data_IF_866972957169
#
_entry.id   IF_866972957169
#
_cell.length_a   1.000
_cell.length_b   1.000
_cell.length_c   1.000
_cell.angle_alpha   90.00
_cell.angle_beta   90.00
_cell.angle_gamma   90.00
#
_symmetry.space_group_name_H-M   'P 1'
#
loop_
_entity.id
_entity.type
_entity.pdbx_description
1 polymer ?
#
# COMPACT_ATOMS: atom_id res chain seq x y z
N UNK A 1 24.75 -69.03 -6.46
CA UNK A 1 25.07 -67.79 -5.54
C UNK A 1 26.06 -66.66 -5.87
N UNK A 2 25.07 -65.52 -6.09
CA UNK A 2 25.86 -64.36 -6.47
C UNK A 2 24.72 -63.54 -5.61
N UNK A 3 25.33 -62.32 -4.92
CA UNK A 3 25.15 -61.48 -3.46
C UNK A 3 25.28 -60.01 -4.34
N UNK A 4 24.09 -59.55 -4.89
CA UNK A 4 23.68 -58.68 -5.37
C UNK A 4 23.81 -57.37 -4.24
N UNK A 5 25.20 -56.44 -3.86
CA UNK A 5 25.15 -55.88 -2.59
C UNK A 5 24.80 -54.40 -3.31
N UNK A 6 23.18 -54.05 -2.45
CA UNK A 6 22.42 -53.11 -2.26
C UNK A 6 23.52 -52.17 -1.83
N UNK A 7 24.27 -50.92 -2.11
CA UNK A 7 24.40 -49.76 -1.75
C UNK A 7 23.48 -48.29 -2.08
N UNK A 8 22.64 -48.64 -1.71
CA UNK A 8 21.60 -47.63 -1.95
C UNK A 8 21.33 -46.54 -0.40
N UNK A 9 22.09 -46.19 -0.17
CA UNK A 9 22.70 -45.12 1.51
C UNK A 9 22.13 -43.83 0.71
N UNK A 10 20.62 -43.69 0.60
CA UNK A 10 20.23 -42.14 -0.20
C UNK A 10 19.95 -41.57 1.22
N UNK A 11 21.17 -40.90 1.42
CA UNK A 11 21.10 -39.88 2.75
C UNK A 11 20.27 -38.76 2.34
N UNK A 12 18.91 -38.94 2.92
CA UNK A 12 18.13 -38.05 3.63
C UNK A 12 18.91 -36.52 3.11
N UNK A 13 18.57 -35.60 2.58
CA UNK A 13 19.03 -34.51 2.61
C UNK A 13 18.50 -33.65 3.82
N UNK A 14 19.22 -32.72 4.32
CA UNK A 14 18.20 -31.97 5.85
C UNK A 14 17.25 -31.38 4.97
N UNK A 15 15.83 -31.59 4.95
CA UNK A 15 14.57 -30.76 5.14
C UNK A 15 15.29 -30.01 5.49
N UNK A 16 14.93 -28.49 4.71
CA UNK A 16 14.95 -27.40 4.92
C UNK A 16 15.95 -26.37 5.07
N UNK A 17 17.16 -26.97 4.14
CA UNK A 17 18.49 -26.36 3.50
C UNK A 17 18.57 -25.81 2.08
N UNK A 18 17.81 -27.12 1.30
CA UNK A 18 17.39 -26.51 -0.41
C UNK A 18 17.30 -24.97 -1.04
N UNK A 19 15.90 -24.99 -0.48
CA UNK A 19 15.26 -23.15 -1.17
C UNK A 19 16.08 -22.24 -0.48
N UNK A 20 16.55 -21.87 0.54
CA UNK A 20 16.80 -20.82 0.90
C UNK A 20 18.44 -20.63 0.32
N UNK A 21 19.09 -21.75 -0.10
CA UNK A 21 20.33 -21.83 -0.78
C UNK A 21 20.23 -21.48 -2.71
N UNK A 22 19.11 -22.02 -2.88
CA UNK A 22 18.98 -21.87 -4.20
C UNK A 22 18.38 -20.18 -4.38
N UNK A 23 17.92 -19.80 -3.46
CA UNK A 23 17.16 -18.27 -3.64
C UNK A 23 18.48 -17.73 -3.64
N UNK A 24 19.31 -17.63 -2.43
CA UNK A 24 20.49 -16.65 -2.14
C UNK A 24 21.66 -16.98 -4.03
N UNK A 25 21.49 -18.28 -4.75
CA UNK A 25 22.10 -18.36 -5.76
C UNK A 25 21.62 -17.62 -6.73
N UNK A 26 19.98 -17.34 -7.03
CA UNK A 26 19.40 -16.55 -7.68
C UNK A 26 19.58 -14.87 -7.57
N UNK A 27 19.78 -14.28 -5.76
CA UNK A 27 19.51 -13.24 -5.93
C UNK A 27 21.08 -12.89 -6.15
N UNK A 28 21.86 -14.12 -6.28
CA UNK A 28 23.29 -13.19 -6.39
C UNK A 28 23.53 -12.76 -8.06
N UNK A 29 23.15 -13.44 -8.53
CA UNK A 29 23.23 -13.53 -10.30
C UNK A 29 21.91 -12.38 -10.75
N UNK A 30 20.76 -11.96 -10.02
CA UNK A 30 20.30 -10.95 -10.65
C UNK A 30 20.97 -9.40 -10.04
N UNK A 31 21.58 -9.47 -8.64
CA UNK A 31 22.22 -8.54 -8.01
C UNK A 31 23.75 -8.02 -9.05
N UNK A 32 24.04 -8.47 -10.23
CA UNK A 32 24.84 -7.96 -10.68
C UNK A 32 24.68 -6.99 -11.56
N UNK A 33 25.59 -6.14 -11.39
CA UNK A 33 25.87 -4.11 -11.62
C UNK A 33 25.42 -4.04 -13.70
N UNK A 34 25.86 -4.90 -14.10
CA UNK A 34 25.54 -4.63 -15.91
C UNK A 34 24.68 -5.87 -16.26
N UNK A 35 23.43 -6.24 -15.53
CA UNK A 35 22.76 -7.22 -15.98
C UNK A 35 21.39 -6.58 -16.59
N UNK A 36 21.41 -7.36 -17.72
CA UNK A 36 20.33 -7.21 -18.57
C UNK A 36 19.17 -8.42 -18.41
N UNK A 37 17.97 -7.97 -17.55
CA UNK A 37 17.12 -9.11 -16.95
C UNK A 37 16.37 -9.30 -18.36
N UNK A 38 16.75 -10.80 -18.12
CA UNK A 38 16.12 -11.89 -18.90
C UNK A 38 14.52 -12.59 -18.55
N UNK A 39 13.41 -13.15 -19.06
CA UNK A 39 12.30 -13.37 -18.40
C UNK A 39 12.59 -14.73 -17.37
N UNK A 40 13.97 -15.16 -18.18
CA UNK A 40 14.18 -16.82 -16.99
C UNK A 40 14.95 -16.33 -15.56
N UNK A 41 15.10 -14.59 -15.64
CA UNK A 41 15.98 -14.66 -14.68
C UNK A 41 14.83 -14.19 -13.33
N UNK A 42 13.38 -13.73 -13.71
CA UNK A 42 12.09 -13.67 -12.95
C UNK A 42 11.61 -14.47 -13.05
N UNK A 43 11.62 -15.34 -13.71
CA UNK A 43 11.21 -16.99 -13.52
C UNK A 43 11.88 -17.64 -12.61
N UNK A 44 13.63 -17.51 -12.44
CA UNK A 44 14.28 -18.23 -11.40
C UNK A 44 14.05 -18.00 -9.77
N UNK A 45 13.52 -16.05 -9.64
CA UNK A 45 13.43 -15.99 -8.83
C UNK A 45 12.07 -15.73 -7.89
N UNK A 46 11.25 -16.08 -9.51
CA UNK A 46 9.84 -16.69 -8.73
C UNK A 46 9.74 -18.29 -8.63
N UNK A 47 9.97 -18.73 -9.08
CA UNK A 47 10.23 -20.64 -8.84
C UNK A 47 11.09 -20.73 -7.23
N UNK A 48 12.17 -19.53 -6.90
CA UNK A 48 13.25 -20.04 -5.64
C UNK A 48 11.96 -19.21 -4.58
N UNK A 49 11.12 -18.37 -4.75
CA UNK A 49 10.77 -17.93 -3.75
C UNK A 49 9.31 -18.89 -3.63
N UNK A 50 8.90 -19.44 -4.44
CA UNK A 50 7.19 -20.48 -4.32
C UNK A 50 7.50 -21.53 -3.48
N UNK A 51 8.90 -22.06 -3.99
CA UNK A 51 9.69 -23.26 -3.12
C UNK A 51 10.31 -22.78 -1.85
N UNK A 52 10.07 -21.77 -1.23
CA UNK A 52 10.71 -22.03 -0.16
C UNK A 52 9.90 -22.72 0.71
N UNK A 53 10.12 -23.80 1.78
CA UNK A 53 9.63 -24.41 2.54
C UNK A 53 9.17 -23.68 4.00
N UNK A 54 7.74 -24.02 4.58
CA UNK A 54 7.23 -23.63 5.61
C UNK A 54 8.65 -22.98 6.90
N UNK A 55 9.55 -23.82 6.72
CA UNK A 55 10.72 -24.14 8.16
C UNK A 55 11.86 -23.33 7.14
N UNK A 56 11.96 -22.85 5.72
CA UNK A 56 12.65 -21.78 5.34
C UNK A 56 12.51 -20.72 5.99
N UNK A 57 13.03 -19.86 6.97
CA UNK A 57 12.48 -18.48 7.49
C UNK A 57 13.20 -17.62 6.62
N UNK A 58 13.07 -16.97 5.98
CA UNK A 58 13.62 -15.53 5.58
C UNK A 58 14.29 -14.82 6.55
N UNK A 59 15.12 -14.53 6.97
CA UNK A 59 15.89 -13.19 7.86
C UNK A 59 15.99 -11.81 7.01
N UNK A 60 15.48 -10.96 7.75
CA UNK A 60 15.47 -9.53 7.53
C UNK A 60 16.47 -9.33 6.71
N UNK A 61 17.90 -10.06 6.44
CA UNK A 61 19.10 -9.52 5.97
C UNK A 61 18.07 -10.09 4.26
N UNK A 62 18.01 -11.21 4.54
CA UNK A 62 17.66 -11.97 3.11
C UNK A 62 16.21 -10.77 2.48
N UNK A 63 15.34 -10.58 3.63
CA UNK A 63 14.28 -9.69 3.01
C UNK A 63 14.46 -8.92 2.43
N UNK A 64 15.30 -7.97 3.04
CA UNK A 64 16.01 -6.41 2.44
C UNK A 64 16.79 -6.93 0.91
N UNK A 65 17.78 -8.22 0.80
CA UNK A 65 18.16 -8.00 -0.76
C UNK A 65 17.29 -8.78 -1.46
N UNK A 66 15.87 -9.11 -0.98
CA UNK A 66 14.67 -9.89 -2.22
C UNK A 66 14.37 -8.45 -2.50
N UNK A 67 13.98 -7.59 -2.01
CA UNK A 67 13.33 -6.17 -1.57
C UNK A 67 14.47 -5.62 -2.77
N UNK A 68 15.17 -5.56 -2.35
CA UNK A 68 16.42 -4.76 -3.55
C UNK A 68 16.64 -5.37 -4.86
N UNK A 69 16.49 -6.22 -5.04
CA UNK A 69 16.30 -7.70 -6.16
C UNK A 69 15.13 -6.88 -7.09
N UNK A 70 14.04 -6.91 -6.57
CA UNK A 70 12.43 -6.61 -7.25
C UNK A 70 12.35 -5.25 -7.50
N UNK A 71 12.93 -4.24 -6.44
CA UNK A 71 13.16 -2.82 -6.88
C UNK A 71 14.77 -2.46 -8.18
N UNK A 72 15.05 -3.50 -8.43
CA UNK A 72 16.33 -3.17 -9.32
C UNK A 72 15.52 -3.96 -11.08
N UNK A 73 14.49 -4.65 -10.69
CA UNK A 73 13.95 -5.45 -11.69
C UNK A 73 12.96 -4.61 -11.94
N UNK A 74 12.28 -3.59 -11.82
CA UNK A 74 11.24 -2.80 -11.36
C UNK A 74 11.66 -1.35 -12.35
N UNK A 75 13.06 -1.19 -12.03
CA UNK A 75 13.99 0.30 -12.20
C UNK A 75 14.43 -0.28 -13.70
N UNK A 76 14.09 -1.37 -13.81
CA UNK A 76 15.09 -2.29 -15.38
C UNK A 76 13.76 -1.97 -16.11
N UNK A 77 12.68 -2.48 -15.71
CA UNK A 77 11.30 -2.64 -16.60
C UNK A 77 11.29 -1.38 -16.78
N UNK A 78 11.16 -0.05 -16.32
CA UNK A 78 10.79 1.37 -16.06
C UNK A 78 11.29 1.76 -17.05
N UNK A 79 13.27 1.74 -17.04
CA UNK A 79 14.02 2.20 -17.67
C UNK A 79 14.16 1.17 -19.12
N UNK A 80 13.62 -0.25 -19.23
CA UNK A 80 13.57 -0.22 -20.44
C UNK A 80 14.92 -1.27 -20.85
N UNK A 81 15.49 -1.49 -19.47
CA UNK A 81 16.92 -2.32 -19.20
C UNK A 81 16.39 -3.41 -19.11
N UNK A 82 16.07 -4.66 -19.76
CA UNK A 82 15.80 -5.54 -19.89
C UNK A 82 15.23 -6.31 -21.23
N UNK A 83 15.34 -7.35 -21.66
CA UNK A 83 15.15 -8.35 -22.67
C UNK A 83 14.09 -8.06 -23.41
N UNK A 84 13.70 -7.11 -24.20
CA UNK A 84 12.52 -6.74 -24.74
C UNK A 84 12.36 -7.46 -26.28
N UNK A 85 12.87 -8.53 -26.84
CA UNK A 85 13.35 -9.63 -27.47
C UNK A 85 12.35 -10.78 -26.95
N UNK A 86 12.02 -11.00 -25.84
CA UNK A 86 11.23 -11.71 -25.08
C UNK A 86 9.91 -11.33 -24.65
N UNK A 87 8.45 -11.97 -25.53
CA UNK A 87 7.86 -11.59 -25.27
C UNK A 87 7.10 -11.84 -23.70
N UNK A 88 7.44 -12.98 -22.92
CA UNK A 88 7.26 -13.31 -21.99
C UNK A 88 7.59 -12.81 -20.89
N UNK A 89 9.02 -11.82 -20.61
CA UNK A 89 9.16 -10.93 -19.75
C UNK A 89 7.99 -10.41 -19.04
N UNK A 90 7.19 -9.51 -20.05
CA UNK A 90 5.87 -8.76 -19.07
C UNK A 90 5.23 -9.59 -18.16
N UNK A 91 4.71 -10.97 -18.79
CA UNK A 91 3.99 -11.96 -18.12
C UNK A 91 4.63 -12.31 -16.48
N UNK A 92 6.17 -12.88 -16.91
CA UNK A 92 6.96 -13.25 -15.55
C UNK A 92 7.22 -11.78 -14.65
N UNK A 93 7.39 -10.80 -15.17
CA UNK A 93 7.71 -9.99 -14.06
C UNK A 93 6.42 -9.37 -13.21
N UNK A 94 4.91 -9.41 -13.79
CA UNK A 94 3.67 -9.32 -13.20
C UNK A 94 3.56 -10.20 -12.43
N UNK A 95 3.93 -11.99 -12.60
CA UNK A 95 3.53 -13.06 -11.76
C UNK A 95 4.90 -12.67 -10.96
N UNK A 96 5.88 -12.07 -10.69
CA UNK A 96 6.78 -12.17 -9.64
C UNK A 96 5.74 -10.96 -9.06
N UNK A 97 5.55 -9.89 -9.45
CA UNK A 97 5.37 -8.96 -8.50
C UNK A 97 4.26 -9.46 -7.43
N UNK A 98 3.14 -10.16 -8.28
CA UNK A 98 2.24 -11.14 -7.91
C UNK A 98 2.42 -12.02 -6.68
N UNK A 99 3.38 -12.51 -6.72
CA UNK A 99 4.36 -13.80 -5.73
C UNK A 99 4.84 -13.16 -4.69
N UNK A 100 5.46 -11.56 -4.86
CA UNK A 100 6.13 -11.37 -3.71
C UNK A 100 4.81 -10.40 -2.94
N UNK A 101 3.76 -9.73 -3.28
CA UNK A 101 3.16 -8.70 -2.86
C UNK A 101 2.33 -9.96 -1.53
N UNK A 102 2.17 -11.02 -1.94
CA UNK A 102 2.04 -11.18 -0.86
C UNK A 102 2.37 -12.77 0.35
N UNK A 103 4.04 -12.27 0.31
CA UNK A 103 4.89 -12.75 1.43
C UNK A 103 5.20 -11.96 2.51
N UNK A 104 4.96 -12.84 3.67
CA UNK A 104 4.80 -12.47 5.40
C UNK A 104 6.29 -11.85 5.74
N UNK A 105 7.41 -11.99 5.03
CA UNK A 105 8.62 -11.26 5.18
C UNK A 105 8.33 -10.16 4.88
N UNK A 106 7.59 -9.63 3.92
CA UNK A 106 7.32 -7.86 3.59
C UNK A 106 6.81 -7.21 4.63
N UNK A 107 7.27 -5.93 5.41
CA UNK A 107 6.69 -5.42 5.74
C UNK A 107 5.08 -4.68 4.85
N UNK A 108 3.77 -3.79 5.78
CA UNK A 108 3.03 -3.32 4.95
C UNK A 108 3.38 -2.31 3.90
N UNK A 109 4.37 -1.00 4.73
CA UNK A 109 5.05 -0.32 3.29
C UNK A 109 5.87 -1.04 1.97
N UNK A 110 6.35 -2.24 2.00
CA UNK A 110 6.66 -2.64 1.12
C UNK A 110 5.75 -3.50 0.28
N UNK A 111 4.68 -3.83 0.70
CA UNK A 111 3.69 -4.53 0.23
C UNK A 111 3.03 -3.50 -0.43
N UNK A 112 2.87 -2.31 -0.18
CA UNK A 112 2.06 -1.46 -0.80
C UNK A 112 2.58 -1.07 -1.63
N UNK A 113 3.92 -0.56 -1.54
CA UNK A 113 4.76 -0.68 -2.95
C UNK A 113 5.07 -1.45 -4.04
N UNK A 114 5.23 -2.85 -3.67
CA UNK A 114 5.30 -3.68 -4.43
C UNK A 114 3.66 -3.87 -5.28
N UNK A 115 2.51 -3.41 -4.73
CA UNK A 115 1.10 -3.39 -5.37
C UNK A 115 1.27 -2.56 -6.14
N UNK A 116 1.76 -1.49 -5.95
CA UNK A 116 1.70 -0.05 -6.51
C UNK A 116 2.31 -0.79 -8.11
N UNK A 117 3.29 -1.33 -8.07
CA UNK A 117 4.14 -1.99 -9.65
C UNK A 117 3.64 -2.87 -10.08
N UNK A 118 2.69 -3.58 -9.29
CA UNK A 118 2.13 -4.42 -9.91
C UNK A 118 0.74 -3.64 -10.68
N UNK A 119 -0.03 -2.45 -9.98
CA UNK A 119 -1.21 -1.76 -10.35
C UNK A 119 -0.74 -0.84 -11.53
N UNK A 120 0.12 -0.41 -11.79
CA UNK A 120 1.08 0.40 -12.83
C UNK A 120 1.40 -0.57 -13.97
N UNK A 121 1.68 -1.72 -13.49
CA UNK A 121 1.98 -2.48 -14.79
C UNK A 121 0.17 -3.33 -15.47
N UNK A 122 -0.32 -3.33 -14.84
CA UNK A 122 -1.62 -4.08 -15.41
C UNK A 122 -2.96 -3.00 -15.57
N UNK A 123 -2.98 -1.83 -14.99
CA UNK A 123 -3.72 -1.17 -15.19
C UNK A 123 -4.43 -0.36 -16.42
N UNK A 124 -3.40 -0.51 -17.75
CA UNK A 124 -3.13 0.36 -18.31
C UNK A 124 -2.18 1.26 -18.37
N UNK A 125 -0.87 1.26 -19.50
CA UNK A 125 -0.89 1.13 -20.92
C UNK A 125 -0.31 1.89 -21.82
N UNK A 126 1.18 1.41 -21.06
CA UNK A 126 2.02 2.38 -22.68
C UNK A 126 3.59 1.88 -21.51
N UNK A 127 4.50 0.97 -22.56
CA UNK A 127 5.69 1.36 -21.95
C UNK A 127 6.15 2.98 -21.83
N UNK A 128 6.46 3.37 -20.61
CA UNK A 128 7.24 4.71 -20.20
C UNK A 128 8.11 4.37 -20.83
N UNK A 129 8.62 5.42 -22.41
CA UNK A 129 9.21 5.44 -22.98
C UNK A 129 10.34 6.44 -21.46
N UNK A 130 11.41 6.05 -21.31
CA UNK A 130 12.40 6.85 -20.09
C UNK A 130 11.65 8.74 -20.11
N UNK A 131 11.63 8.82 -18.58
CA UNK A 131 10.83 10.13 -18.12
C UNK A 131 12.19 10.65 -19.14
N UNK A 132 11.23 11.53 -20.17
CA UNK A 132 11.28 12.74 -20.86
C UNK A 132 10.79 14.06 -19.90
N UNK A 133 11.10 15.20 -19.61
CA UNK A 133 11.26 15.90 -18.47
C UNK A 133 9.46 16.83 -18.85
N UNK A 134 9.19 17.28 -17.70
CA UNK A 134 7.63 17.25 -17.68
C UNK A 134 7.40 18.15 -18.66
N UNK A 135 6.65 17.49 -20.48
CA UNK A 135 6.00 18.78 -21.01
C UNK A 135 5.03 18.79 -20.18
N UNK A 136 4.09 20.29 -20.36
CA UNK A 136 2.92 20.79 -19.92
C UNK A 136 2.13 19.72 -20.06
N UNK A 137 1.14 19.32 -19.16
CA UNK A 137 -0.14 18.68 -18.95
C UNK A 137 -1.25 19.30 -20.08
N UNK A 138 -1.68 17.82 -20.65
CA UNK A 138 -2.72 17.91 -21.74
C UNK A 138 -4.14 18.60 -21.21
N UNK A 139 -4.75 19.12 -21.85
CA UNK A 139 -6.06 19.97 -21.19
C UNK A 139 -7.15 18.87 -20.46
N UNK A 140 -6.75 17.31 -20.95
CA UNK A 140 -7.77 16.29 -20.78
C UNK A 140 -7.41 15.81 -19.75
N UNK A 141 -6.02 15.68 -19.06
CA UNK A 141 -5.31 15.47 -17.73
C UNK A 141 -5.74 16.36 -16.74
N UNK A 142 -5.64 17.81 -17.26
CA UNK A 142 -6.37 18.62 -16.13
C UNK A 142 -7.23 18.52 -15.99
N UNK A 143 -8.44 18.01 -16.41
CA UNK A 143 -9.78 17.93 -16.60
C UNK A 143 -10.08 16.45 -15.46
N UNK A 144 -9.67 15.77 -15.71
CA UNK A 144 -9.84 14.84 -14.76
C UNK A 144 -9.10 14.75 -13.52
N UNK A 145 -7.96 15.38 -13.44
CA UNK A 145 -7.78 15.57 -11.96
C UNK A 145 -8.55 16.59 -11.48
N UNK A 146 -9.34 17.61 -12.24
CA UNK A 146 -10.36 18.37 -11.47
C UNK A 146 -11.42 17.58 -11.38
N UNK A 147 -11.88 17.05 -11.73
CA UNK A 147 -13.12 16.14 -11.62
C UNK A 147 -13.34 15.08 -10.18
N UNK A 148 -11.59 14.79 -9.95
CA UNK A 148 -11.49 13.96 -9.14
C UNK A 148 -11.04 14.56 -7.92
N UNK A 149 -10.69 15.50 -7.71
CA UNK A 149 -10.45 16.49 -6.53
C UNK A 149 -11.99 17.46 -6.01
N UNK A 150 -13.08 17.41 -7.09
CA UNK A 150 -14.43 17.54 -6.78
C UNK A 150 -14.95 16.57 -6.39
N UNK A 151 -14.74 15.28 -6.88
CA UNK A 151 -15.22 13.96 -6.20
C UNK A 151 -14.66 13.64 -4.71
N UNK A 152 -13.56 14.00 -4.33
CA UNK A 152 -12.80 13.49 -2.86
C UNK A 152 -13.33 14.81 -2.24
N UNK A 153 -13.55 16.13 -2.34
CA UNK A 153 -14.42 16.65 -1.70
C UNK A 153 -15.77 16.64 -1.38
N UNK A 154 -16.38 16.26 -2.19
CA UNK A 154 -17.82 15.72 -2.08
C UNK A 154 -17.69 14.44 -0.98
N UNK A 155 -17.08 13.49 -1.45
CA UNK A 155 -17.11 12.17 -0.22
C UNK A 155 -16.45 12.95 1.33
N UNK A 156 -15.44 13.58 1.44
CA UNK A 156 -15.30 14.04 2.45
C UNK A 156 -16.36 14.61 3.38
N UNK A 157 -17.58 15.42 2.91
CA UNK A 157 -18.79 16.33 3.30
C UNK A 157 -19.38 15.14 3.32
N UNK A 158 -19.80 14.64 2.56
CA UNK A 158 -20.87 13.07 2.65
C UNK A 158 -20.32 12.01 4.26
N UNK A 159 -18.97 11.98 4.31
CA UNK A 159 -17.74 11.31 5.56
C UNK A 159 -18.20 12.07 6.81
N UNK A 160 -18.43 13.14 6.84
CA UNK A 160 -18.64 13.72 7.83
C UNK A 160 -20.07 14.16 8.44
N UNK A 161 -20.91 14.48 7.04
CA UNK A 161 -22.29 14.27 7.60
C UNK A 161 -23.31 13.00 8.58
N UNK A 162 -22.22 11.85 7.89
CA UNK A 162 -22.49 10.24 7.83
C UNK A 162 -22.12 10.39 9.33
N UNK A 163 -20.79 11.01 10.00
CA UNK A 163 -20.27 10.96 11.64
C UNK A 163 -21.34 11.52 12.37
N UNK A 164 -21.80 12.72 12.05
CA UNK A 164 -22.19 13.89 12.35
C UNK A 164 -23.99 13.02 12.67
N UNK A 165 -24.68 12.22 12.16
CA UNK A 165 -25.79 11.27 12.30
C UNK A 165 -25.32 10.10 13.08
N UNK A 166 -24.37 9.65 13.09
CA UNK A 166 -23.62 8.54 14.02
C UNK A 166 -23.42 8.85 15.00
N UNK A 167 -23.10 9.80 15.77
CA UNK A 167 -23.43 10.52 16.71
C UNK A 167 -24.51 10.59 17.91
N UNK A 168 -24.81 11.51 16.96
CA UNK A 168 -26.78 12.02 17.04
C UNK A 168 -27.12 10.46 17.71
N UNK A 169 -27.02 9.28 16.66
CA UNK A 169 -27.61 7.68 17.08
C UNK A 169 -26.99 7.49 18.54
N UNK A 170 -25.76 8.08 18.40
CA UNK A 170 -25.30 7.33 19.74
C UNK A 170 -25.82 8.30 20.84
N UNK A 171 -26.19 9.10 21.30
CA UNK A 171 -26.84 9.87 21.88
C UNK A 171 -28.54 9.19 22.37
N UNK A 172 -29.05 9.17 21.46
CA UNK A 172 -30.27 8.47 21.72
C UNK A 172 -30.04 7.20 22.45
N UNK A 173 -29.00 6.14 21.80
CA UNK A 173 -29.28 4.88 22.26
C UNK A 173 -28.34 4.69 23.58
N UNK A 174 -27.83 6.09 24.26
CA UNK A 174 -27.34 6.14 25.77
C UNK A 174 -28.24 7.10 26.47
N UNK A 175 -29.17 7.65 25.82
CA UNK A 175 -30.56 8.43 26.68
C UNK A 175 -30.90 7.14 27.61
N UNK A 176 -31.13 7.77 28.87
CA UNK A 176 -32.02 7.11 29.65
C UNK A 176 -33.26 8.36 30.33
N UNK A 177 -34.26 7.45 29.95
CA UNK A 177 -35.70 8.57 30.38
C UNK A 177 -35.05 9.00 32.01
N UNK A 178 -35.77 10.10 32.47
CA UNK A 178 -35.86 10.47 33.81
C UNK A 178 -36.67 9.73 34.76
N UNK A 179 -35.96 9.20 35.70
CA UNK A 179 -36.87 8.46 36.42
C UNK A 179 -38.07 9.62 37.18
N UNK A 180 -39.14 8.59 36.29
CA UNK A 180 -40.48 9.27 37.35
C UNK A 180 -40.45 8.78 38.63
N UNK A 181 -39.93 9.88 39.82
CA UNK A 181 -39.84 9.78 41.19
C UNK A 181 -39.45 10.60 42.56
N UNK A 182 -40.19 11.53 42.40
CA UNK A 182 -40.45 12.48 43.56
C UNK A 182 -40.00 13.83 43.78
N UNK A 183 -41.00 14.28 43.01
CA UNK A 183 -41.40 15.98 43.43
C UNK A 183 -41.66 15.63 45.34
N UNK A 184 -41.26 16.10 45.80
CA UNK A 184 -41.35 16.66 47.27
C UNK A 184 -40.44 17.79 47.33
N UNK A 185 -41.46 18.92 47.74
CA UNK A 185 -40.54 20.22 47.77
C UNK A 185 -40.52 20.40 49.02
N UNK A 186 -39.81 21.53 49.34
CA UNK A 186 -39.71 22.68 50.71
C UNK A 186 -38.37 23.67 50.43
N UNK A 187 -38.20 24.68 49.98
CA UNK A 187 -37.10 25.86 50.23
C UNK A 187 -36.87 26.96 49.56
N UNK A 188 -37.77 27.85 50.45
CA UNK A 188 -37.54 29.54 50.19
C UNK A 188 -36.17 30.05 49.60
N UNK A 189 -35.92 31.16 48.36
CA UNK A 189 -34.76 31.79 48.52
C UNK A 189 -34.78 32.93 47.66
N UNK A 190 -35.64 33.88 47.73
CA UNK A 190 -35.49 35.44 47.10
C UNK A 190 -35.30 35.99 46.03
N UNK A 191 -36.10 36.24 45.06
CA UNK A 191 -35.55 36.87 44.02
C UNK A 191 -35.15 38.35 44.41
N UNK A 192 -34.58 39.19 43.32
CA UNK A 192 -34.34 40.68 42.74
C UNK A 192 -33.30 40.56 42.35
N UNK A 193 -32.85 41.38 40.95
CA UNK A 193 -33.44 42.50 40.57
C UNK A 193 -32.61 42.15 38.91
N UNK A 194 -33.41 42.55 38.20
CA UNK A 194 -33.40 42.41 36.25
C UNK A 194 -33.07 43.87 35.82
N UNK A 195 -32.75 43.92 34.41
CA UNK A 195 -31.93 44.28 33.81
C UNK A 195 -31.53 45.53 32.19
N UNK A 196 -31.15 45.72 31.73
CA UNK A 196 -30.73 46.72 31.01
C UNK A 196 -29.44 46.22 29.85
N UNK A 197 -30.01 45.26 28.98
CA UNK A 197 -30.32 46.63 27.46
C UNK A 197 -29.45 46.89 26.75
N UNK A 198 -29.26 46.28 25.46
CA UNK A 198 -29.07 46.96 24.03
C UNK A 198 -27.86 47.48 23.52
N UNK A 199 -26.83 47.23 22.69
CA UNK A 199 -25.72 47.41 21.93
C UNK A 199 -25.12 46.82 20.54
N UNK A 200 -26.07 47.67 19.82
CA UNK A 200 -25.89 47.33 18.18
C UNK A 200 -23.79 47.58 17.88
N UNK A 201 -23.64 46.75 17.29
CA UNK A 201 -22.52 47.67 16.44
C UNK A 201 -21.93 46.89 15.05
N UNK A 202 -22.59 47.29 14.01
CA UNK A 202 -22.27 47.11 12.83
C UNK A 202 -20.55 47.91 12.63
N UNK A 203 -19.85 47.22 11.91
CA UNK A 203 -18.30 47.64 11.70
C UNK A 203 -17.77 46.97 9.96
N UNK A 204 -18.09 47.79 9.20
CA UNK A 204 -17.87 46.86 7.81
C UNK A 204 -16.10 48.19 7.69
N UNK A 205 -14.89 47.45 7.47
CA UNK A 205 -13.71 47.78 7.51
C UNK A 205 -12.53 47.35 6.36
N UNK A 206 -12.81 47.75 5.49
CA UNK A 206 -11.69 47.67 4.23
C UNK A 206 -10.61 48.29 3.81
N UNK A 207 -9.80 47.39 4.09
CA UNK A 207 -8.16 48.17 4.22
C UNK A 207 -7.14 47.22 2.98
N UNK A 208 -6.48 47.98 1.95
CA UNK A 208 -6.57 48.38 0.96
C UNK A 208 -5.09 48.95 1.46
N UNK A 209 -3.64 48.59 1.18
CA UNK A 209 -2.88 49.30 0.94
C UNK A 209 -1.46 48.65 0.94
N UNK A 210 -0.81 47.70 -0.10
CA UNK A 210 -0.04 49.10 -1.12
C UNK A 210 0.82 50.04 0.03
N UNK A 211 2.01 49.53 -0.06
CA UNK A 211 3.39 50.12 0.64
C UNK A 211 4.33 48.96 -0.01
#
# INVERSE_FOLDING_TARGET
>A
LAQVKGAGGGARRPAGQGGAMYLNTVLKTISSPKKIFAAEDLYKLNEAIFNLQEEDTIDSKMSKRLYEAIEKITDAYNGGRYDRGDPNFFYDYVALLSTMQNQHFFHEKQNKVILSWLLEAVGGGAAAAPAAKPSKANASVQKDIDKMEAENAALEKQIAKMQELSAAVEVLKTFKPPEEGQVKGKGKGKAKSEPKAEGKGEGKGKGKGKG
#
